data_IF_565823825260
#
_entry.id   IF_565823825260
#
_cell.length_a   1.000
_cell.length_b   1.000
_cell.length_c   1.000
_cell.angle_alpha   90.00
_cell.angle_beta   90.00
_cell.angle_gamma   90.00
#
_symmetry.space_group_name_H-M   'P 1'
#
loop_
_entity.id
_entity.type
_entity.pdbx_description
1 polymer ?
#
# COMPACT_ATOMS: atom_id res chain seq x y z
N UNK A 1 -5.26 20.65 -8.15
CA UNK A 1 -5.50 20.78 -7.15
C UNK A 1 -5.52 19.06 -6.13
N UNK A 2 -5.68 18.07 -7.36
CA UNK A 2 -5.53 16.95 -6.61
C UNK A 2 -4.53 16.41 -6.49
N UNK A 3 -3.02 16.95 -6.50
CA UNK A 3 -1.69 16.75 -5.82
C UNK A 3 -2.03 17.14 -4.20
N UNK A 4 -2.13 17.82 -3.98
CA UNK A 4 -2.48 18.43 -2.72
C UNK A 4 -3.22 17.37 -1.68
N UNK A 5 -4.01 16.62 -2.58
CA UNK A 5 -5.01 16.00 -1.31
C UNK A 5 -4.28 14.16 -1.37
N UNK A 6 -3.68 14.31 -2.52
CA UNK A 6 -3.06 12.86 -2.53
C UNK A 6 -1.81 12.86 -1.86
N UNK A 7 -0.76 14.10 -1.25
CA UNK A 7 0.51 14.34 -0.92
C UNK A 7 -0.09 14.20 0.68
N UNK A 8 -1.33 15.09 1.12
CA UNK A 8 -2.42 15.07 2.75
C UNK A 8 -2.21 13.02 3.14
N UNK A 9 -2.80 12.89 2.04
CA UNK A 9 -3.18 11.07 2.07
C UNK A 9 -1.85 10.41 2.18
N UNK A 10 -0.96 10.96 1.47
CA UNK A 10 0.13 10.33 1.51
C UNK A 10 0.86 10.44 2.95
N UNK A 11 1.11 11.55 2.83
CA UNK A 11 1.75 11.80 4.70
C UNK A 11 1.22 11.23 5.80
N UNK A 12 -0.09 11.33 6.33
CA UNK A 12 -1.08 10.85 6.97
C UNK A 12 -1.01 9.30 7.06
N UNK A 13 -1.15 8.75 6.23
CA UNK A 13 -1.26 7.53 5.95
C UNK A 13 0.22 6.52 6.20
N UNK A 14 1.35 7.63 6.14
CA UNK A 14 2.51 7.13 5.84
C UNK A 14 3.29 7.13 7.52
N UNK A 15 2.57 8.46 8.45
CA UNK A 15 3.34 8.56 9.81
C UNK A 15 1.75 7.40 10.43
N UNK A 16 1.25 6.71 10.22
CA UNK A 16 0.40 6.01 10.52
C UNK A 16 1.02 5.00 10.57
N UNK A 17 1.39 4.28 8.95
CA UNK A 17 1.83 2.99 9.22
C UNK A 17 3.28 2.84 9.86
N UNK A 18 4.28 4.12 10.14
CA UNK A 18 5.51 3.99 10.80
C UNK A 18 4.82 3.96 12.44
N UNK A 19 4.37 4.31 12.36
CA UNK A 19 3.62 4.15 14.17
C UNK A 19 3.33 2.56 14.02
N UNK A 20 1.93 2.00 13.52
CA UNK A 20 1.31 0.69 13.11
C UNK A 20 2.83 -0.43 13.37
N UNK A 21 3.75 -0.21 12.63
CA UNK A 21 5.01 -0.42 11.98
C UNK A 21 6.00 -0.99 13.18
N UNK A 22 5.86 0.44 14.01
CA UNK A 22 6.55 0.20 15.13
C UNK A 22 5.99 -0.23 16.55
N UNK A 23 4.66 -0.55 16.27
CA UNK A 23 4.29 -1.40 17.43
C UNK A 23 4.13 -2.19 17.06
N UNK A 24 4.11 -2.72 15.84
CA UNK A 24 4.55 -4.85 15.29
C UNK A 24 5.74 -4.94 15.83
N UNK A 25 6.92 -3.76 15.84
CA UNK A 25 7.91 -4.63 16.07
C UNK A 25 8.80 -4.09 17.57
N UNK A 26 7.81 -3.07 18.45
CA UNK A 26 8.17 -2.85 19.40
C UNK A 26 7.28 -4.26 20.35
N UNK A 27 7.77 -4.88 20.81
CA UNK A 27 6.67 -6.23 21.62
C UNK A 27 6.40 -5.58 23.31
N UNK A 28 7.09 -4.81 24.17
CA UNK A 28 7.40 -4.77 25.07
C UNK A 28 6.15 -3.85 26.00
N UNK A 29 5.12 -4.07 25.33
CA UNK A 29 4.11 -3.65 25.82
C UNK A 29 3.51 -4.61 26.69
N UNK A 30 2.78 -5.66 26.38
CA UNK A 30 2.41 -6.60 27.43
C UNK A 30 3.06 -8.20 27.17
N UNK A 31 3.17 -9.24 27.90
CA UNK A 31 3.27 -10.64 27.39
C UNK A 31 2.32 -11.30 27.26
N UNK A 32 1.18 -10.55 27.84
CA UNK A 32 -0.36 -10.77 26.81
C UNK A 32 -0.71 -10.80 25.29
N UNK A 33 -0.18 -9.43 25.19
CA UNK A 33 -0.45 -9.59 23.55
C UNK A 33 1.06 -10.16 22.32
N UNK A 34 2.02 -10.64 23.32
CA UNK A 34 2.78 -10.97 22.71
C UNK A 34 2.17 -12.65 22.23
N UNK A 35 1.54 -13.02 23.20
CA UNK A 35 1.07 -14.03 23.55
C UNK A 35 -0.13 -14.46 22.40
N UNK A 36 -0.84 -13.57 22.26
CA UNK A 36 -2.05 -13.10 21.54
C UNK A 36 -1.36 -12.57 20.09
N UNK A 37 -0.83 -12.09 20.02
CA UNK A 37 0.21 -11.73 18.53
C UNK A 37 0.99 -13.20 17.79
N UNK A 38 1.25 -14.14 18.47
CA UNK A 38 1.80 -15.46 18.46
C UNK A 38 0.72 -16.40 17.76
N UNK A 39 -0.41 -16.30 18.88
CA UNK A 39 -1.26 -17.29 18.39
C UNK A 39 -2.23 -16.53 16.90
N UNK A 40 -2.14 -15.64 16.44
CA UNK A 40 -2.83 -14.77 15.79
C UNK A 40 -1.30 -15.28 14.01
N UNK A 41 -0.31 -15.26 14.42
CA UNK A 41 0.75 -15.66 13.75
C UNK A 41 0.67 -17.06 13.37
N UNK A 42 0.90 -17.85 14.22
CA UNK A 42 0.58 -19.51 13.96
C UNK A 42 -0.96 -19.67 13.34
N UNK A 43 -1.75 -19.27 13.62
CA UNK A 43 -3.01 -18.82 12.99
C UNK A 43 -2.75 -18.81 11.44
N UNK A 44 -1.96 -17.83 11.13
CA UNK A 44 -1.79 -16.88 10.06
C UNK A 44 -1.28 -17.79 9.30
N UNK A 45 -0.02 -18.65 9.58
CA UNK A 45 0.82 -19.59 9.13
C UNK A 45 -0.03 -21.06 8.60
N UNK A 46 -0.98 -21.13 9.29
CA UNK A 46 -2.01 -22.47 9.15
C UNK A 46 -3.08 -21.54 7.54
N UNK A 47 -3.36 -21.02 7.59
CA UNK A 47 -4.24 -20.19 6.73
C UNK A 47 -3.42 -19.61 5.51
N UNK A 48 -2.06 -19.75 5.33
CA UNK A 48 -1.26 -19.20 4.43
C UNK A 48 -1.29 -19.98 2.82
N UNK A 49 -1.89 -19.14 1.91
CA UNK A 49 -1.58 -20.17 0.84
C UNK A 49 -0.59 -20.74 0.44
N UNK A 50 0.49 -19.79 1.12
CA UNK A 50 1.95 -20.35 0.20
C UNK A 50 2.84 -21.85 1.42
N UNK A 51 2.05 -21.80 2.72
CA UNK A 51 2.60 -23.16 3.26
C UNK A 51 1.67 -24.13 2.65
N UNK A 52 0.48 -24.19 1.90
CA UNK A 52 0.01 -25.36 1.08
C UNK A 52 1.04 -25.62 -0.48
N UNK A 53 1.56 -24.29 -0.80
CA UNK A 53 2.72 -24.52 -2.18
C UNK A 53 4.26 -24.76 -1.50
N UNK A 54 4.47 -24.44 -0.60
CA UNK A 54 6.03 -24.69 -0.58
C UNK A 54 6.34 -25.52 0.90
N UNK A 55 5.54 -25.80 1.50
CA UNK A 55 5.25 -27.11 2.97
C UNK A 55 6.25 -26.38 3.89
N UNK A 56 6.67 -24.93 3.83
CA UNK A 56 7.65 -24.08 4.60
C UNK A 56 6.73 -23.77 5.60
N UNK A 57 7.27 -24.00 7.03
CA UNK A 57 6.46 -23.35 8.00
C UNK A 57 7.56 -21.91 8.60
N UNK A 58 7.03 -20.76 8.09
CA UNK A 58 7.91 -19.38 8.79
C UNK A 58 7.24 -19.45 10.14
N UNK A 59 8.86 -19.38 10.88
CA UNK A 59 9.17 -18.82 12.34
C UNK A 59 7.96 -17.47 12.71
N UNK A 60 6.88 -17.89 13.77
CA UNK A 60 6.13 -16.45 13.48
C UNK A 60 6.54 -15.18 14.24
N UNK A 61 8.14 -15.36 14.82
CA UNK A 61 8.67 -13.99 15.36
C UNK A 61 9.75 -13.65 14.65
N UNK A 62 10.03 -14.03 13.04
CA UNK A 62 10.65 -13.68 12.15
C UNK A 62 9.54 -12.75 11.38
N UNK A 63 8.24 -13.74 10.72
CA UNK A 63 7.39 -12.83 9.92
C UNK A 63 7.04 -11.68 10.39
N UNK A 64 6.86 -11.52 11.91
CA UNK A 64 6.33 -10.42 12.38
C UNK A 64 7.43 -9.39 12.59
N UNK A 65 8.12 -9.40 12.37
CA UNK A 65 9.67 -8.72 12.40
C UNK A 65 10.03 -8.47 10.97
N UNK A 66 9.74 -8.90 9.64
CA UNK A 66 9.33 -8.50 8.77
C UNK A 66 8.60 -8.07 8.02
N UNK A 67 7.21 -8.23 8.20
CA UNK A 67 6.01 -7.59 8.11
C UNK A 67 6.05 -6.08 8.91
N UNK A 68 6.47 -5.95 10.41
CA UNK A 68 6.34 -4.75 10.72
C UNK A 68 7.81 -4.10 9.87
N UNK A 69 9.05 -4.72 9.56
CA UNK A 69 10.27 -3.93 9.12
C UNK A 69 9.66 -3.18 7.75
N UNK A 70 8.81 -4.07 6.89
CA UNK A 70 8.29 -4.11 5.39
C UNK A 70 7.33 -2.49 5.83
N UNK A 71 6.87 -2.47 6.64
CA UNK A 71 5.55 -1.57 6.75
C UNK A 71 6.44 -0.13 7.16
N UNK A 72 7.69 -0.55 8.10
CA UNK A 72 7.90 1.22 8.70
C UNK A 72 8.42 1.34 7.66
N UNK A 73 10.07 0.77 6.89
CA UNK A 73 10.01 1.05 5.38
C UNK A 73 9.37 1.39 4.30
N UNK A 74 8.22 0.74 4.28
CA UNK A 74 7.26 1.59 3.10
C UNK A 74 6.71 2.77 3.57
N UNK A 75 6.09 3.12 4.64
CA UNK A 75 5.64 4.09 5.41
C UNK A 75 6.68 5.51 5.24
N UNK A 76 8.03 5.79 5.61
CA UNK A 76 9.27 6.45 5.82
C UNK A 76 9.34 6.97 4.21
N UNK A 77 9.20 5.53 2.84
CA UNK A 77 9.41 5.95 1.81
C UNK A 77 8.67 6.70 1.11
N UNK A 78 6.71 6.35 1.59
CA UNK A 78 6.10 6.95 1.49
C UNK A 78 6.13 8.60 1.51
N UNK A 79 6.16 9.10 2.79
CA UNK A 79 6.78 10.13 3.89
C UNK A 79 7.63 10.92 2.77
N UNK A 80 9.39 10.31 2.48
CA UNK A 80 10.31 11.28 1.96
C UNK A 80 10.82 11.18 0.68
N UNK A 81 9.74 9.98 0.07
CA UNK A 81 10.18 9.87 -1.29
C UNK A 81 8.87 10.72 -2.64
N UNK A 82 9.71 11.70 -2.97
CA UNK A 82 8.06 11.88 -3.90
C UNK A 82 8.61 11.28 -5.51
N UNK A 83 8.01 10.07 -6.60
CA UNK A 83 8.32 9.63 -7.49
C UNK A 83 7.62 8.48 -7.75
N UNK A 84 8.18 7.19 -8.61
CA UNK A 84 8.26 5.92 -8.56
C UNK A 84 8.36 4.98 -7.39
N UNK A 85 8.90 5.10 -6.27
CA UNK A 85 9.20 4.44 -5.21
C UNK A 85 8.04 4.43 -4.75
N UNK A 86 7.19 5.54 -4.71
CA UNK A 86 6.13 5.94 -3.78
C UNK A 86 4.98 5.09 -4.09
N UNK A 87 4.89 4.72 -5.18
CA UNK A 87 3.99 3.71 -5.78
C UNK A 87 4.18 2.32 -5.32
N UNK A 88 5.79 2.03 -5.47
CA UNK A 88 6.16 0.91 -5.10
C UNK A 88 5.58 0.40 -3.39
N UNK A 89 6.24 1.19 -2.97
CA UNK A 89 6.42 2.00 -1.56
C UNK A 89 4.17 1.65 -0.94
N UNK A 90 3.49 2.40 -1.95
CA UNK A 90 1.51 1.90 -2.00
C UNK A 90 1.73 0.77 -2.03
N UNK A 91 2.02 0.25 -3.22
CA UNK A 91 1.49 -1.00 -3.32
C UNK A 91 1.78 -2.07 -2.45
N UNK A 92 3.01 -2.44 -1.95
CA UNK A 92 3.93 -2.88 -0.63
C UNK A 92 2.67 -3.09 0.46
N UNK A 93 2.50 -1.76 0.93
CA UNK A 93 1.55 -1.41 1.84
C UNK A 93 0.07 -2.15 1.50
N UNK A 94 0.03 -1.71 0.50
CA UNK A 94 -1.93 -2.14 0.40
C UNK A 94 -1.82 -3.91 -0.37
N UNK A 95 -0.57 -4.87 -0.32
CA UNK A 95 -0.74 -5.74 -0.24
C UNK A 95 -0.68 -6.48 1.08
N UNK A 96 0.11 -5.82 2.13
CA UNK A 96 0.41 -6.02 3.64
C UNK A 96 -1.48 -6.14 4.46
N UNK A 97 -2.17 -5.09 3.86
CA UNK A 97 -3.39 -4.90 4.05
C UNK A 97 -3.96 -6.19 3.36
N UNK A 98 -4.13 -6.41 2.67
CA UNK A 98 -4.89 -7.12 2.21
C UNK A 98 -4.38 -8.69 2.66
N UNK A 99 -3.00 -9.21 2.71
CA UNK A 99 -2.74 -10.00 3.71
C UNK A 99 -3.47 -9.73 4.90
N UNK A 100 -3.72 -8.96 5.95
CA UNK A 100 -3.86 -8.83 6.62
C UNK A 100 -5.38 -9.18 6.94
N UNK A 101 -6.12 -8.55 5.80
CA UNK A 101 -7.90 -8.86 5.86
C UNK A 101 -7.70 -10.37 5.42
N UNK A 102 -7.29 -11.03 4.54
CA UNK A 102 -7.34 -12.47 4.20
C UNK A 102 -7.51 -13.04 5.38
N UNK A 103 -5.80 -13.26 5.98
CA UNK A 103 -6.46 -13.43 6.84
C UNK A 103 -7.26 -13.70 8.05
N UNK A 104 -7.43 -11.88 8.74
CA UNK A 104 -8.93 -12.09 9.50
C UNK A 104 -10.03 -13.06 9.25
N UNK A 105 -10.44 -12.36 7.38
CA UNK A 105 -11.58 -13.23 7.14
C UNK A 105 -10.81 -14.72 7.26
N UNK A 106 -10.08 -15.43 6.75
CA UNK A 106 -9.85 -16.94 6.98
C UNK A 106 -9.58 -17.41 8.86
N UNK A 107 -9.67 -17.10 9.82
CA UNK A 107 -9.64 -16.92 11.24
C UNK A 107 -11.28 -16.35 11.80
N UNK A 108 -12.09 -16.02 10.96
CA UNK A 108 -13.28 -15.40 11.37
C UNK A 108 -13.46 -14.63 12.55
N UNK A 109 -12.19 -14.03 12.91
CA UNK A 109 -12.12 -13.21 13.84
C UNK A 109 -13.16 -11.86 12.78
N UNK A 110 -14.03 -11.57 14.08
CA UNK A 110 -15.29 -10.38 12.84
C UNK A 110 -15.01 -9.28 12.74
N UNK A 111 -15.61 -8.79 11.74
CA UNK A 111 -15.05 -7.65 11.11
C UNK A 111 -14.66 -6.50 11.98
N UNK A 112 -14.90 -6.23 13.39
CA UNK A 112 -14.81 -5.56 14.12
C UNK A 112 -13.14 -5.14 14.40
N UNK A 113 -12.73 -6.07 14.08
CA UNK A 113 -11.45 -6.60 14.44
C UNK A 113 -10.21 -5.93 12.99
N UNK A 114 -11.02 -6.53 11.89
CA UNK A 114 -10.77 -6.13 10.56
C UNK A 114 -10.65 -4.80 10.12
N UNK A 115 -11.82 -3.77 10.55
CA UNK A 115 -11.98 -2.83 10.35
C UNK A 115 -10.88 -1.33 9.98
N UNK A 116 -10.03 -1.99 11.21
CA UNK A 116 -8.65 -0.35 10.60
C UNK A 116 -7.91 -0.91 9.66
N UNK A 117 -7.64 -2.28 9.16
CA UNK A 117 -7.26 -3.35 7.88
C UNK A 117 -7.80 -2.48 6.17
N UNK A 118 -9.28 -2.46 6.70
CA UNK A 118 -9.89 -2.68 5.70
C UNK A 118 -9.80 -1.03 5.58
N UNK A 119 -10.20 0.29 6.11
CA UNK A 119 -10.21 1.50 6.12
C UNK A 119 -9.13 1.87 5.55
N UNK A 120 -7.78 1.10 6.02
CA UNK A 120 -5.95 1.77 5.42
C UNK A 120 -6.24 1.20 3.96
N UNK A 121 -7.15 -0.35 3.69
CA UNK A 121 -6.81 -0.64 2.25
C UNK A 121 -7.68 0.02 1.24
N UNK A 122 -8.69 0.16 1.85
CA UNK A 122 -9.14 1.21 0.44
C UNK A 122 -8.46 2.96 0.55
N UNK A 123 -8.31 3.75 1.42
CA UNK A 123 -7.34 4.29 1.80
C UNK A 123 -6.45 4.43 0.81
N UNK A 124 -5.38 3.19 0.52
CA UNK A 124 -4.38 3.14 -0.38
C UNK A 124 -4.23 2.96 -1.47
N UNK A 125 -6.19 1.92 -1.80
CA UNK A 125 -6.25 1.66 -3.47
C UNK A 125 -6.96 3.36 -3.50
N UNK A 126 -7.30 3.58 -3.44
CA UNK A 126 -8.54 5.37 -3.73
C UNK A 126 -7.23 5.90 -4.52
N UNK A 127 -6.05 5.82 -3.44
CA UNK A 127 -4.97 6.51 -3.93
C UNK A 127 -4.16 6.27 -4.89
N UNK A 128 -4.29 4.82 -5.00
CA UNK A 128 -3.54 4.43 -6.22
C UNK A 128 -4.35 4.40 -7.66
N UNK A 129 -5.59 4.40 -7.41
CA UNK A 129 -6.37 4.48 -8.69
C UNK A 129 -7.09 6.04 -9.21
N UNK A 130 -6.47 6.90 -8.28
CA UNK A 130 -6.47 8.44 -7.84
C UNK A 130 -5.02 8.88 -9.19
N UNK A 131 -3.91 7.77 -8.49
CA UNK A 131 -2.53 8.37 -9.18
C UNK A 131 -2.75 7.47 -10.93
N UNK A 132 -3.29 6.50 -11.25
CA UNK A 132 -2.85 5.80 -11.96
C UNK A 132 -4.43 6.28 -13.17
N UNK A 133 -5.27 7.42 -12.75
CA UNK A 133 -6.43 8.23 -13.45
C UNK A 133 -5.57 9.14 -13.86
N UNK A 134 -4.71 9.75 -13.06
CA UNK A 134 -3.93 11.04 -13.27
C UNK A 134 -2.86 11.08 -14.42
N UNK A 135 -2.11 9.39 -14.08
CA UNK A 135 -1.18 9.35 -15.24
C UNK A 135 -1.95 8.56 -16.84
N UNK A 136 -3.11 8.25 -16.90
CA UNK A 136 -3.80 7.72 -17.77
C UNK A 136 -4.29 9.37 -18.89
N UNK A 137 -4.97 10.53 -18.04
CA UNK A 137 -4.82 11.89 -18.35
C UNK A 137 -4.02 12.03 -18.67
N UNK A 138 -2.53 12.21 -18.27
CA UNK A 138 -1.56 12.99 -18.38
C UNK A 138 -1.01 12.48 -20.10
N UNK A 139 -0.59 11.00 -20.30
CA UNK A 139 -0.56 10.11 -21.48
C UNK A 139 -1.31 10.89 -22.25
N UNK A 140 -2.83 11.14 -21.98
CA UNK A 140 -3.66 10.89 -23.49
C UNK A 140 -3.11 12.73 -24.03
N UNK A 141 -3.21 13.77 -22.77
CA UNK A 141 -3.23 14.78 -23.60
C UNK A 141 -1.59 15.02 -23.88
N UNK A 142 -0.71 13.87 -23.49
CA UNK A 142 0.81 14.38 -24.64
C UNK A 142 0.62 13.33 -26.14
N UNK A 143 0.01 12.46 -26.00
CA UNK A 143 -0.47 12.15 -27.20
C UNK A 143 -1.35 13.26 -28.55
N UNK A 144 -2.53 13.98 -27.98
CA UNK A 144 -3.04 14.57 -27.91
C UNK A 144 -2.29 16.05 -29.07
N UNK A 145 -1.18 16.53 -28.38
CA UNK A 145 -0.45 17.15 -28.90
C UNK A 145 0.54 17.30 -29.57
N UNK A 146 1.27 15.85 -29.71
CA UNK A 146 2.03 15.07 -30.64
C UNK A 146 1.42 14.94 -31.71
N UNK A 147 -0.32 15.09 -32.15
CA UNK A 147 -1.16 14.29 -33.25
C UNK A 147 -1.57 15.91 -33.69
N UNK A 148 -1.07 17.15 -33.40
CA UNK A 148 -1.46 18.30 -34.54
C UNK A 148 -0.08 18.60 -35.38
N UNK A 149 -0.25 17.98 -36.95
CA UNK A 149 0.23 18.54 -37.43
C UNK A 149 0.13 19.60 -37.88
N UNK A 150 1.62 20.73 -37.70
CA UNK A 150 1.48 22.40 -38.05
C UNK A 150 0.33 22.22 -40.13
N UNK A 151 -0.78 22.60 -40.37
CA UNK A 151 -1.72 23.29 -41.04
C UNK A 151 -1.75 24.62 -41.27
N UNK A 152 -0.93 25.05 -40.74
CA UNK A 152 -0.66 26.64 -40.53
C UNK A 152 -0.32 27.11 -41.31
N UNK A 153 1.13 27.04 -42.54
CA UNK A 153 1.88 27.44 -43.47
C UNK A 153 2.02 27.29 -44.36
N UNK A 154 0.44 27.05 -45.00
CA UNK A 154 0.31 27.27 -46.41
C UNK A 154 -0.67 27.62 -47.24
N UNK A 155 -1.65 29.24 -46.19
CA UNK A 155 -2.15 29.80 -47.05
C UNK A 155 -1.56 31.42 -46.73
N UNK A 156 -0.31 31.38 -47.53
CA UNK A 156 -0.13 32.84 -47.94
C UNK A 156 1.41 33.20 -48.46
N UNK A 157 1.04 32.51 -49.74
CA UNK A 157 1.69 32.44 -51.15
C UNK A 157 0.85 32.35 -52.40
N UNK A 158 -0.35 33.27 -52.48
CA UNK A 158 -1.04 33.46 -53.51
C UNK A 158 -2.23 34.70 -53.47
N UNK A 159 -1.53 35.86 -53.39
CA UNK A 159 -2.42 37.28 -54.12
C UNK A 159 -0.72 38.43 -53.58
#
# INVERSE_FOLDING_TARGET
MGSVVLTVLSVTIGIFFIFIGTLKLNSSISTEIYREMRKTFIRRAKVFPLVKQTGWKPNPHFYRKVIGTVEVISGVTLLAIPGSLKQVANVSLLLIMLSDIYTHYALDEGLERMSPAIVFALLLSCRLIIHLQLRAREGAATNSTVRRPSTSQFTKKVE
#
